data_IF_390052463722
#
_entry.id   IF_390052463722
#
_cell.length_a   1.000
_cell.length_b   1.000
_cell.length_c   1.000
_cell.angle_alpha   90.00
_cell.angle_beta   90.00
_cell.angle_gamma   90.00
#
_symmetry.space_group_name_H-M   'P 1'
#
loop_
_entity.id
_entity.type
_entity.pdbx_description
1 polymer ?
#
# COMPACT_ATOMS: atom_id res chain seq x y z
N UNK A 1 42.21 17.01 -35.02
CA UNK A 1 41.48 15.98 -35.72
C UNK A 1 39.90 15.21 -34.35
N UNK A 2 39.18 15.69 -34.40
CA UNK A 2 38.06 14.78 -33.56
C UNK A 2 38.21 13.23 -33.45
N UNK A 3 37.99 12.66 -32.76
CA UNK A 3 37.46 11.32 -31.89
C UNK A 3 36.83 11.19 -31.22
N UNK A 4 35.56 11.37 -30.11
CA UNK A 4 34.66 10.54 -30.88
C UNK A 4 33.96 9.00 -30.52
N UNK A 5 33.19 9.11 -29.12
CA UNK A 5 32.58 7.92 -28.70
C UNK A 5 32.15 8.26 -27.53
N UNK A 6 31.33 8.73 -27.40
CA UNK A 6 30.07 7.79 -27.53
C UNK A 6 29.94 6.43 -26.81
N UNK A 7 28.62 5.74 -25.91
CA UNK A 7 27.81 6.50 -25.10
C UNK A 7 27.00 5.73 -23.93
N UNK A 8 27.13 6.58 -23.27
CA UNK A 8 26.81 5.77 -21.64
C UNK A 8 25.50 5.57 -21.45
N UNK A 9 25.09 4.23 -21.98
CA UNK A 9 23.75 3.40 -21.55
C UNK A 9 23.98 3.12 -20.29
N UNK A 10 24.05 4.10 -19.14
CA UNK A 10 23.68 3.85 -18.00
C UNK A 10 21.95 3.39 -17.70
N UNK A 11 21.55 2.21 -18.12
CA UNK A 11 20.18 1.72 -17.90
C UNK A 11 20.19 1.76 -16.37
N UNK A 12 20.09 2.91 -15.40
CA UNK A 12 19.78 2.52 -14.22
C UNK A 12 18.46 2.53 -13.60
N UNK A 13 18.08 1.11 -13.82
CA UNK A 13 16.94 0.54 -13.28
C UNK A 13 17.03 0.74 -11.34
N UNK A 14 16.42 1.77 -11.16
CA UNK A 14 16.15 2.24 -9.33
C UNK A 14 15.54 0.94 -9.18
N UNK A 15 16.57 0.28 -8.46
CA UNK A 15 15.66 -0.73 -6.75
C UNK A 15 14.62 -0.26 -6.74
N UNK A 16 13.49 -0.75 -7.02
CA UNK A 16 12.15 -0.28 -6.67
C UNK A 16 11.76 -1.39 -4.97
N UNK A 17 11.76 0.04 -4.32
CA UNK A 17 11.25 -0.58 -3.00
C UNK A 17 9.97 -0.88 -2.77
N UNK A 18 9.43 -2.37 -2.16
CA UNK A 18 8.21 -1.99 -1.82
C UNK A 18 8.06 -2.86 -0.28
N UNK A 19 7.23 -1.57 0.34
CA UNK A 19 6.66 -1.70 1.39
C UNK A 19 5.33 -2.28 1.86
N UNK A 20 5.15 -3.24 2.33
CA UNK A 20 4.04 -3.90 2.69
C UNK A 20 3.42 -3.49 4.41
N UNK A 21 2.63 -3.13 4.58
CA UNK A 21 1.97 -2.99 5.69
C UNK A 21 0.78 -3.74 6.03
N UNK A 22 0.04 -4.94 7.15
CA UNK A 22 -1.18 -5.35 7.28
C UNK A 22 -1.47 -4.98 8.98
N UNK A 23 -2.31 -4.72 8.80
CA UNK A 23 -3.44 -4.51 10.54
C UNK A 23 -4.47 -5.54 10.20
N UNK A 24 -4.91 -6.49 11.00
CA UNK A 24 -5.72 -7.48 11.57
C UNK A 24 -6.20 -6.78 13.19
N UNK A 25 -7.33 -6.52 13.00
CA UNK A 25 -8.54 -6.01 13.87
C UNK A 25 -9.45 -6.80 14.16
N UNK A 26 -9.72 -7.43 15.64
CA UNK A 26 -11.05 -8.38 15.86
C UNK A 26 -11.84 -7.31 17.10
N UNK A 27 -13.13 -6.72 17.08
CA UNK A 27 -13.49 -6.44 17.66
C UNK A 27 -14.63 -7.30 18.26
N UNK A 28 -14.80 -7.22 19.83
CA UNK A 28 -15.61 -8.18 20.83
C UNK A 28 -16.37 -7.74 21.70
N UNK A 29 -17.59 -7.94 21.86
CA UNK A 29 -18.18 -7.64 23.19
C UNK A 29 -18.13 -8.77 24.15
N UNK A 30 -17.64 -7.73 25.31
CA UNK A 30 -16.88 -8.49 26.80
C UNK A 30 -17.92 -8.88 27.52
N UNK A 31 -19.17 -8.37 27.21
CA UNK A 31 -19.95 -8.18 28.24
C UNK A 31 -21.45 -9.67 27.99
N UNK A 32 -21.23 -9.64 26.72
CA UNK A 32 -22.36 -10.60 25.61
C UNK A 32 -21.10 -11.32 24.86
N UNK A 33 -19.97 -12.26 25.36
CA UNK A 33 -19.37 -13.37 24.01
C UNK A 33 -19.77 -13.92 23.35
N UNK A 34 -20.03 -13.67 22.40
CA UNK A 34 -21.19 -14.84 21.29
C UNK A 34 -20.18 -14.32 19.81
N UNK A 35 -19.24 -15.67 19.84
CA UNK A 35 -18.42 -16.12 18.39
C UNK A 35 -19.22 -15.47 17.06
N UNK A 36 -20.44 -15.03 16.93
CA UNK A 36 -20.75 -15.06 15.92
C UNK A 36 -21.65 -13.29 15.76
N UNK A 37 -20.63 -12.62 17.04
CA UNK A 37 -20.76 -11.24 17.04
C UNK A 37 -19.48 -10.46 17.18
N UNK A 38 -17.89 -11.22 16.35
CA UNK A 38 -17.18 -10.64 16.22
C UNK A 38 -17.18 -9.83 15.31
N UNK A 39 -16.80 -8.59 15.19
CA UNK A 39 -16.21 -7.75 14.34
C UNK A 39 -14.97 -8.01 13.55
N UNK A 40 -14.23 -8.06 12.00
CA UNK A 40 -13.52 -8.26 11.86
C UNK A 40 -12.80 -7.13 10.90
N UNK A 41 -11.58 -6.70 10.80
CA UNK A 41 -11.37 -6.05 9.73
C UNK A 41 -9.31 -6.51 9.72
N UNK A 42 -9.26 -6.10 7.99
CA UNK A 42 -8.19 -6.50 7.67
C UNK A 42 -7.86 -5.33 6.86
N UNK A 43 -6.77 -4.48 7.19
CA UNK A 43 -6.19 -3.28 6.68
C UNK A 43 -5.03 -3.89 6.00
N UNK A 44 -4.67 -3.65 4.74
CA UNK A 44 -3.57 -4.16 3.69
C UNK A 44 -3.27 -3.04 2.97
N UNK A 45 -1.97 -1.91 2.84
CA UNK A 45 -1.20 -1.12 2.15
C UNK A 45 0.34 -1.83 1.50
N UNK A 46 0.08 -1.41 0.52
CA UNK A 46 1.28 -1.40 -0.20
C UNK A 46 2.11 -0.33 -1.29
N UNK A 47 3.44 -0.07 -0.76
CA UNK A 47 3.93 1.45 -0.87
C UNK A 47 5.15 1.21 -1.62
N UNK A 48 4.90 0.91 -3.51
CA UNK A 48 6.16 1.17 -4.01
C UNK A 48 6.54 2.59 -3.99
N UNK A 49 8.26 2.96 -3.88
CA UNK A 49 9.10 3.66 -5.23
C UNK A 49 9.25 2.79 -6.52
N UNK A 50 8.56 3.76 -7.20
CA UNK A 50 8.86 3.09 -8.52
C UNK A 50 9.94 3.95 -9.05
N UNK A 51 10.36 5.36 -8.78
CA UNK A 51 11.32 5.48 -8.94
C UNK A 51 11.88 6.69 -8.30
N UNK A 52 13.01 7.91 -8.19
CA UNK A 52 12.99 8.86 -7.99
C UNK A 52 12.33 10.27 -7.43
N UNK A 53 11.24 9.98 -8.58
CA UNK A 53 10.51 11.16 -8.34
C UNK A 53 9.08 10.47 -8.26
N UNK A 54 8.59 9.28 -8.57
CA UNK A 54 7.43 8.83 -8.34
C UNK A 54 6.93 7.29 -7.00
N UNK A 55 5.98 7.68 -6.16
CA UNK A 55 5.34 6.58 -5.20
C UNK A 55 4.30 6.27 -5.84
N UNK A 56 3.69 4.76 -5.59
CA UNK A 56 2.70 4.29 -6.14
C UNK A 56 2.40 3.43 -4.40
N UNK A 57 0.91 4.10 -4.00
CA UNK A 57 0.40 3.55 -3.11
C UNK A 57 -1.29 2.60 -3.74
N UNK A 58 -0.93 0.97 -3.09
CA UNK A 58 -2.32 0.62 -3.34
C UNK A 58 -2.42 -0.02 -1.97
N UNK A 59 -4.07 0.59 -1.49
CA UNK A 59 -4.55 0.30 -0.03
C UNK A 59 -6.07 -0.72 -0.02
N UNK A 60 -6.18 -1.45 0.49
CA UNK A 60 -7.30 -2.53 0.91
C UNK A 60 -7.81 -2.64 2.04
N UNK A 61 -9.11 -2.62 2.38
CA UNK A 61 -9.75 -2.72 3.97
C UNK A 61 -10.98 -3.32 3.38
N UNK A 62 -10.73 -4.72 4.28
CA UNK A 62 -11.60 -5.44 4.28
C UNK A 62 -12.20 -5.59 5.29
N UNK A 63 -13.70 -5.63 5.35
CA UNK A 63 -14.14 -5.48 6.95
C UNK A 63 -15.59 -6.31 6.81
N UNK A 64 -15.92 -7.23 7.93
CA UNK A 64 -16.85 -8.09 8.24
C UNK A 64 -17.26 -7.30 9.21
N UNK A 65 -18.93 -6.62 9.56
CA UNK A 65 -19.43 -6.24 10.61
C UNK A 65 -20.67 -6.28 10.56
N UNK A 66 -21.52 -7.01 11.15
CA UNK A 66 -22.44 -8.06 11.32
C UNK A 66 -24.05 -6.86 12.10
N UNK A 67 -23.60 -6.00 12.84
CA UNK A 67 -24.58 -4.98 13.35
C UNK A 67 -24.10 -3.89 11.93
N UNK A 68 -23.60 -3.54 11.22
CA UNK A 68 -23.59 -2.55 10.26
C UNK A 68 -24.28 -3.01 8.44
N UNK A 69 -23.47 -4.37 8.75
CA UNK A 69 -24.14 -4.86 7.11
C UNK A 69 -24.03 -6.39 6.81
N UNK A 70 -24.78 -6.97 6.57
CA UNK A 70 -24.81 -8.90 6.70
C UNK A 70 -23.50 -9.39 5.72
N UNK A 71 -23.66 -8.51 4.38
CA UNK A 71 -22.16 -8.47 3.65
C UNK A 71 -20.83 -8.22 3.79
N UNK A 72 -19.80 -8.83 3.41
CA UNK A 72 -18.26 -8.68 3.31
C UNK A 72 -18.46 -7.26 2.86
N UNK A 73 -17.57 -6.37 3.36
CA UNK A 73 -17.31 -5.21 2.75
C UNK A 73 -15.95 -4.86 2.46
N UNK A 74 -16.26 -4.21 1.18
CA UNK A 74 -14.30 -4.27 0.85
C UNK A 74 -14.14 -2.94 0.04
N UNK A 75 -13.41 -1.90 0.53
CA UNK A 75 -13.28 -0.59 0.11
C UNK A 75 -11.42 -0.43 -0.75
N UNK A 76 -11.17 0.02 -1.55
CA UNK A 76 -9.72 0.16 -2.04
C UNK A 76 -9.31 1.29 -2.84
N UNK A 77 -8.28 1.65 -2.94
CA UNK A 77 -7.29 3.22 -3.22
C UNK A 77 -6.15 3.01 -3.63
N UNK A 78 -5.85 3.56 -4.94
CA UNK A 78 -4.96 3.86 -5.36
C UNK A 78 -4.15 5.22 -5.60
N UNK A 79 -3.07 5.29 -5.28
CA UNK A 79 -2.35 6.47 -5.35
C UNK A 79 -1.34 6.70 -5.77
N UNK A 80 -0.94 7.74 -6.41
CA UNK A 80 0.40 8.33 -7.01
C UNK A 80 0.81 9.53 -6.63
N UNK A 81 1.97 9.13 -6.06
CA UNK A 81 2.50 10.82 -5.22
C UNK A 81 3.74 11.40 -6.12
N UNK A 82 4.24 12.37 -6.41
CA UNK A 82 5.03 13.07 -6.70
C UNK A 82 6.75 13.53 -5.71
N UNK A 83 7.37 13.29 -5.81
CA UNK A 83 8.32 13.12 -4.68
C UNK A 83 9.25 14.17 -5.29
N UNK A 84 9.50 15.25 -4.39
CA UNK A 84 10.61 16.58 -4.64
C UNK A 84 11.27 16.15 -3.64
N UNK A 85 12.85 15.85 -3.95
CA UNK A 85 14.06 15.95 -3.13
C UNK A 85 15.11 16.90 -3.52
N UNK A 86 15.50 17.95 -2.88
CA UNK A 86 16.59 18.60 -2.99
C UNK A 86 18.04 18.27 -2.78
N UNK A 87 18.23 17.53 -4.11
CA UNK A 87 19.83 17.04 -3.37
C UNK A 87 20.76 17.56 -2.44
N UNK A 88 20.97 17.04 -1.92
CA UNK A 88 22.47 17.34 -0.74
C UNK A 88 23.75 17.56 -1.96
#
# INVERSE_FOLDING_TARGET
MRSGGASRSEEREGTSTLNVKGRYQLFANLLNPALNQLDHRLDLSFTSKVNKYINVNLTGILRYDRDQDQDVQLSQALAVGLVYSRGK
#
